data_IF_020035806190
#
_entry.id   IF_020035806190
#
_cell.length_a   1.000
_cell.length_b   1.000
_cell.length_c   1.000
_cell.angle_alpha   90.00
_cell.angle_beta   90.00
_cell.angle_gamma   90.00
#
_symmetry.space_group_name_H-M   'P 1'
#
loop_
_entity.id
_entity.type
_entity.pdbx_description
1 polymer ?
#
# COMPACT_ATOMS: atom_id res chain seq x y z
N UNK A 1 -5.15 11.77 -3.61
CA UNK A 1 -6.48 11.33 -3.59
C UNK A 1 -6.99 12.28 -4.42
N UNK A 2 -8.22 11.29 -4.85
CA UNK A 2 -9.26 12.15 -5.78
C UNK A 2 -10.57 12.84 -5.02
N UNK A 3 -11.00 13.64 -5.14
CA UNK A 3 -11.96 14.51 -4.58
C UNK A 3 -12.96 14.94 -5.98
N UNK A 4 -14.23 14.70 -5.82
CA UNK A 4 -15.54 15.10 -6.99
C UNK A 4 -15.75 16.02 -6.40
N UNK A 5 -16.23 17.99 -6.94
CA UNK A 5 -16.86 18.73 -6.51
C UNK A 5 -18.03 18.49 -7.00
N UNK A 6 -18.57 17.87 -7.78
CA UNK A 6 -20.15 17.67 -8.10
C UNK A 6 -20.65 16.38 -7.83
N UNK A 7 -21.94 16.05 -7.67
CA UNK A 7 -22.28 14.92 -7.31
C UNK A 7 -22.31 13.77 -8.58
N UNK A 8 -22.34 13.84 -9.85
CA UNK A 8 -22.64 13.14 -10.96
C UNK A 8 -21.27 12.78 -11.19
N UNK A 9 -20.68 13.46 -11.00
CA UNK A 9 -18.96 13.19 -11.52
C UNK A 9 -18.76 12.37 -10.24
N UNK A 10 -18.90 12.06 -9.00
CA UNK A 10 -18.93 11.56 -8.21
C UNK A 10 -19.58 10.22 -8.14
N UNK A 11 -20.95 10.06 -8.57
CA UNK A 11 -21.27 8.72 -8.84
C UNK A 11 -20.59 8.10 -10.38
N UNK A 12 -20.10 8.83 -11.23
CA UNK A 12 -19.34 8.30 -12.33
C UNK A 12 -18.23 7.82 -11.78
N UNK A 13 -17.38 8.24 -10.78
CA UNK A 13 -15.85 7.64 -10.64
C UNK A 13 -16.32 6.53 -9.85
N UNK A 14 -17.26 6.61 -8.53
CA UNK A 14 -17.57 5.71 -7.69
C UNK A 14 -18.14 4.23 -8.56
N UNK A 15 -18.71 4.42 -9.84
CA UNK A 15 -19.23 3.45 -10.57
C UNK A 15 -17.73 2.95 -11.16
N UNK A 16 -17.05 3.66 -11.30
CA UNK A 16 -15.63 3.77 -11.75
C UNK A 16 -14.72 2.55 -11.11
N UNK A 17 -14.92 2.84 -10.02
CA UNK A 17 -14.26 2.18 -8.79
C UNK A 17 -14.83 0.77 -8.68
N UNK A 18 -16.04 1.14 -8.71
CA UNK A 18 -16.88 -0.56 -8.45
C UNK A 18 -16.33 -1.33 -9.75
N UNK A 19 -16.75 -0.71 -10.70
CA UNK A 19 -16.47 -1.96 -11.78
C UNK A 19 -14.54 -2.18 -12.04
N UNK A 20 -13.90 -1.46 -10.92
CA UNK A 20 -12.29 -1.91 -10.99
C UNK A 20 -11.42 -0.90 -12.62
N UNK A 21 -12.57 -0.05 -13.09
CA UNK A 21 -11.56 0.31 -14.33
C UNK A 21 -10.77 1.52 -13.53
N UNK A 22 -10.72 1.96 -12.78
CA UNK A 22 -9.65 2.93 -12.01
C UNK A 22 -8.34 2.08 -11.61
N UNK A 23 -6.83 2.12 -12.52
CA UNK A 23 -6.22 1.81 -11.85
C UNK A 23 -5.50 2.19 -11.03
N UNK A 24 -4.95 1.84 -10.01
CA UNK A 24 -4.45 2.33 -8.91
C UNK A 24 -2.96 1.75 -8.56
N UNK A 25 -1.64 2.42 -8.17
CA UNK A 25 -0.34 2.22 -8.77
C UNK A 25 0.18 2.80 -7.16
N UNK A 26 0.98 2.45 -6.51
CA UNK A 26 1.60 2.18 -5.09
C UNK A 26 2.93 2.05 -5.15
N UNK A 27 3.43 3.07 -4.62
CA UNK A 27 5.40 2.64 -3.91
C UNK A 27 5.00 2.31 -2.70
N UNK A 28 5.84 0.95 -2.35
CA UNK A 28 6.08 0.74 -0.64
C UNK A 28 7.98 0.28 -0.41
N UNK A 29 8.08 0.73 0.58
CA UNK A 29 9.46 -0.21 0.86
C UNK A 29 9.26 -1.45 2.17
N UNK A 30 9.43 -2.49 1.82
CA UNK A 30 9.65 -3.35 2.61
C UNK A 30 10.96 -3.66 3.24
N UNK A 31 10.61 -5.06 3.90
CA UNK A 31 11.68 -5.67 5.20
C UNK A 31 12.69 -6.46 4.36
N UNK A 32 13.65 -6.34 3.54
CA UNK A 32 13.83 -7.63 2.49
C UNK A 32 14.43 -8.84 2.80
N UNK A 33 14.76 -8.39 4.93
CA UNK A 33 15.27 -10.17 5.25
C UNK A 33 14.35 -10.63 5.96
N UNK A 34 13.24 -10.31 5.42
CA UNK A 34 12.06 -11.05 6.22
C UNK A 34 11.12 -11.07 4.75
N UNK A 35 11.28 -10.39 3.52
CA UNK A 35 10.73 -10.81 2.47
C UNK A 35 11.01 -12.22 1.99
N UNK A 36 9.82 -13.11 1.73
CA UNK A 36 10.32 -14.76 1.28
C UNK A 36 8.94 -14.41 -0.39
N UNK A 37 9.33 -13.41 -0.81
CA UNK A 37 8.55 -13.64 -2.38
C UNK A 37 9.56 -13.39 -3.72
N UNK A 38 9.62 -13.23 -4.47
CA UNK A 38 9.89 -13.19 -5.89
C UNK A 38 10.16 -11.37 -6.17
N UNK A 39 11.04 -11.12 -7.40
CA UNK A 39 11.07 -9.86 -7.52
C UNK A 39 9.74 -9.76 -8.04
N UNK A 40 8.46 -10.33 -8.47
CA UNK A 40 7.16 -9.73 -8.90
C UNK A 40 6.58 -10.85 -8.52
N UNK A 41 5.33 -10.43 -8.35
CA UNK A 41 4.19 -11.66 -7.96
C UNK A 41 2.98 -11.23 -7.83
N UNK A 42 1.98 -11.76 -7.72
CA UNK A 42 0.27 -11.88 -7.69
C UNK A 42 -0.15 -12.66 -6.56
N UNK A 43 -0.97 -11.86 -5.82
CA UNK A 43 -1.97 -12.79 -4.39
C UNK A 43 -3.26 -12.42 -4.57
N UNK A 44 -3.85 -13.13 -4.60
CA UNK A 44 -5.33 -13.52 -4.63
C UNK A 44 -6.63 -13.75 -3.70
N UNK A 45 -6.31 -13.36 -2.36
CA UNK A 45 -6.70 -13.75 -1.34
C UNK A 45 -7.90 -12.75 -0.66
N UNK A 46 -8.87 -13.56 -0.17
CA UNK A 46 -9.81 -12.44 0.11
C UNK A 46 -9.37 -11.89 1.57
N UNK A 47 -10.21 -10.76 2.33
CA UNK A 47 -10.28 -10.14 2.97
C UNK A 47 -10.82 -10.09 4.12
N UNK A 48 -10.92 -10.07 5.70
CA UNK A 48 -12.06 -9.74 6.48
C UNK A 48 -11.47 -8.81 7.28
N UNK A 49 -12.66 -8.02 7.82
CA UNK A 49 -12.28 -7.41 9.55
C UNK A 49 -11.41 -8.74 10.19
N UNK A 50 -10.63 -8.47 10.71
CA UNK A 50 -10.52 -9.60 11.58
C UNK A 50 -11.24 -9.28 12.97
N UNK A 51 -11.78 -10.42 13.31
CA UNK A 51 -12.22 -10.59 14.68
C UNK A 51 -12.03 -10.12 15.97
N UNK A 52 -10.71 -10.44 16.46
CA UNK A 52 -9.81 -10.36 17.52
C UNK A 52 -9.24 -9.23 17.57
N UNK A 53 -8.94 -8.24 16.35
CA UNK A 53 -8.85 -6.95 16.11
C UNK A 53 -9.81 -6.17 15.15
N UNK A 54 -10.55 -5.44 15.51
CA UNK A 54 -11.25 -4.79 14.69
C UNK A 54 -10.93 -3.50 13.63
N UNK A 55 -9.43 -2.96 14.26
CA UNK A 55 -8.44 -2.10 13.82
C UNK A 55 -7.91 -3.02 12.55
N UNK A 56 -8.06 -4.27 11.99
CA UNK A 56 -6.90 -4.74 11.45
C UNK A 56 -7.84 -5.74 10.56
N UNK A 57 -7.45 -6.35 9.13
CA UNK A 57 -7.52 -7.04 8.34
C UNK A 57 -7.08 -8.39 8.51
N UNK A 58 -7.74 -9.74 8.07
CA UNK A 58 -6.94 -10.75 8.51
C UNK A 58 -7.25 -11.33 6.84
N UNK A 59 -6.23 -11.95 5.86
CA UNK A 59 -6.19 -12.32 4.93
C UNK A 59 -6.83 -14.17 5.35
N UNK A 60 -7.38 -14.83 4.12
CA UNK A 60 -8.36 -15.61 4.37
C UNK A 60 -7.82 -16.54 3.27
N UNK A 61 -6.91 -17.37 4.17
CA UNK A 61 -6.35 -18.39 2.76
C UNK A 61 -7.42 -19.93 3.30
N UNK A 62 -6.57 -21.39 2.20
CA UNK A 62 -7.21 -22.19 2.48
C UNK A 62 -7.98 -22.75 3.71
N UNK A 63 -7.09 -22.33 4.83
CA UNK A 63 -7.18 -22.90 6.33
C UNK A 63 -8.21 -22.39 7.26
N UNK A 64 -8.09 -20.61 6.18
CA UNK A 64 -9.15 -19.95 7.30
C UNK A 64 -10.47 -20.32 6.60
N UNK A 65 -11.90 -20.62 7.30
CA UNK A 65 -12.77 -20.53 7.58
C UNK A 65 -13.77 -19.70 6.45
N UNK A 66 -13.52 -19.55 5.34
CA UNK A 66 -13.79 -18.81 4.81
C UNK A 66 -14.94 -18.32 3.99
N UNK A 67 -16.24 -18.73 4.56
CA UNK A 67 -17.37 -18.58 4.18
C UNK A 67 -18.28 -17.57 5.52
N UNK A 68 -18.36 -16.64 5.32
CA UNK A 68 -19.11 -15.71 6.38
C UNK A 68 -19.55 -14.03 6.19
N UNK A 69 -20.26 -13.26 6.42
CA UNK A 69 -20.58 -12.09 6.17
C UNK A 69 -19.15 -11.32 5.93
N UNK A 70 -19.00 -10.04 5.33
CA UNK A 70 -17.86 -9.15 5.26
C UNK A 70 -16.31 -9.64 4.64
N UNK A 71 -16.65 -10.53 3.95
CA UNK A 71 -15.46 -11.53 3.01
C UNK A 71 -15.51 -10.65 1.57
N UNK A 72 -14.43 -10.18 1.68
CA UNK A 72 -14.24 -9.14 0.41
C UNK A 72 -13.09 -9.61 -0.49
N UNK A 73 -13.12 -9.97 -1.72
CA UNK A 73 -12.59 -10.31 -2.90
C UNK A 73 -11.32 -8.95 -2.79
N UNK A 74 -9.88 -9.62 -2.52
CA UNK A 74 -8.64 -8.44 -3.01
C UNK A 74 -7.91 -9.30 -3.73
N UNK A 75 -7.03 -8.14 -4.38
CA UNK A 75 -6.15 -8.91 -6.02
C UNK A 75 -5.10 -7.55 -5.58
N UNK A 76 -3.67 -8.05 -5.51
CA UNK A 76 -2.88 -7.35 -5.44
C UNK A 76 -1.82 -7.80 -6.21
N UNK A 77 -0.73 -7.10 -6.95
CA UNK A 77 0.17 -7.80 -7.68
C UNK A 77 1.51 -6.49 -7.15
N UNK A 78 2.60 -6.98 -7.64
CA UNK A 78 3.82 -6.30 -6.94
C UNK A 78 5.08 -6.76 -7.80
N UNK A 79 5.99 -5.56 -8.24
CA UNK A 79 7.24 -5.81 -9.02
C UNK A 79 8.59 -5.14 -7.52
N UNK A 80 9.68 -5.59 -7.51
CA UNK A 80 10.39 -4.91 -7.00
C UNK A 80 11.13 -3.77 -7.64
N UNK A 81 11.58 -2.77 -7.87
CA UNK A 81 11.81 -1.60 -8.96
C UNK A 81 13.47 -1.37 -7.90
N UNK A 82 13.88 -1.53 -7.21
CA UNK A 82 15.21 -1.42 -6.13
C UNK A 82 15.15 -2.47 -5.12
N UNK A 83 16.61 -3.10 -5.25
CA UNK A 83 17.19 -3.55 -3.46
C UNK A 83 17.95 -3.00 -3.04
N UNK A 84 17.86 -2.93 -1.67
CA UNK A 84 19.09 -1.71 -1.10
C UNK A 84 19.80 -3.29 0.05
N UNK A 85 20.34 -3.09 0.72
CA UNK A 85 21.06 -4.55 1.70
C UNK A 85 19.99 -5.08 2.76
N UNK A 86 19.30 -4.23 2.73
CA UNK A 86 18.15 -4.41 4.05
C UNK A 86 16.70 -4.41 3.82
N UNK A 87 16.46 -3.87 2.35
CA UNK A 87 14.94 -3.46 1.99
C UNK A 87 15.26 -2.86 0.59
N UNK A 88 13.79 -3.47 0.52
CA UNK A 88 13.32 -3.06 -1.64
C UNK A 88 12.20 -2.18 -1.17
N UNK A 89 12.25 -1.60 -2.47
CA UNK A 89 11.25 -0.47 -2.67
C UNK A 89 10.60 -1.46 -4.04
N UNK A 90 8.98 -1.46 -3.80
CA UNK A 90 8.26 -2.16 -4.82
C UNK A 90 7.07 -1.16 -5.41
N UNK A 91 6.88 -1.13 -6.65
CA UNK A 91 5.90 -1.01 -7.38
C UNK A 91 4.81 -2.07 -6.73
N UNK A 92 3.44 -1.27 -6.56
CA UNK A 92 2.23 -2.02 -6.13
C UNK A 92 0.87 -1.69 -7.12
N UNK A 93 0.19 -2.69 -7.73
CA UNK A 93 -0.80 -2.38 -8.55
C UNK A 93 -2.36 -2.98 -7.51
N UNK A 94 -3.03 -2.11 -6.78
CA UNK A 94 -4.29 -2.47 -5.99
C UNK A 94 -5.39 -2.77 -7.20
N UNK A 95 -6.38 -3.66 -7.65
CA UNK A 95 -7.18 -3.82 -8.15
C UNK A 95 -8.27 -3.21 -7.44
N UNK A 96 -8.65 -4.01 -6.58
CA UNK A 96 -9.52 -3.71 -5.41
C UNK A 96 -9.37 -2.68 -4.60
N UNK A 97 -10.32 -2.69 -3.99
CA UNK A 97 -10.27 -1.37 -2.74
C UNK A 97 -10.18 -1.47 -1.48
N UNK A 98 -10.10 -2.96 -1.05
CA UNK A 98 -10.41 -2.96 0.18
C UNK A 98 -9.31 -2.40 1.21
N UNK A 99 -10.03 -2.00 2.79
CA UNK A 99 -9.10 -1.24 3.62
C UNK A 99 -8.08 -2.01 4.09
N UNK A 100 -6.25 -1.39 4.10
CA UNK A 100 -5.63 -2.13 4.72
C UNK A 100 -5.14 -2.99 3.23
N UNK A 101 -5.43 -3.46 2.26
CA UNK A 101 -5.61 -4.78 1.74
C UNK A 101 -3.82 -4.76 1.24
N UNK A 102 -2.90 -3.70 0.52
CA UNK A 102 -1.66 -3.98 0.85
C UNK A 102 -0.99 -4.31 1.70
N UNK A 103 -1.60 -3.45 2.73
CA UNK A 103 -0.58 -3.71 4.42
C UNK A 103 -0.63 -5.18 5.02
N UNK A 104 -1.84 -5.74 4.50
CA UNK A 104 -2.32 -7.13 4.55
C UNK A 104 -1.64 -8.18 4.52
N UNK A 105 -2.08 -8.49 2.84
CA UNK A 105 -1.63 -9.16 1.82
C UNK A 105 0.61 -9.17 2.07
N UNK A 106 0.79 -8.10 1.69
CA UNK A 106 2.34 -8.15 2.17
C UNK A 106 2.90 -8.29 3.71
N UNK A 107 1.81 -8.06 4.40
CA UNK A 107 2.70 -8.85 5.94
C UNK A 107 2.01 -10.29 5.67
N UNK A 108 1.44 -10.77 5.01
CA UNK A 108 0.88 -11.74 4.88
C UNK A 108 1.80 -13.22 3.82
N UNK A 109 2.72 -12.33 2.96
CA UNK A 109 3.48 -12.42 2.23
C UNK A 109 5.07 -13.10 3.18
N UNK A 110 5.24 -12.43 4.40
CA UNK A 110 6.10 -12.01 5.53
C UNK A 110 7.08 -11.31 4.88
N UNK A 111 6.16 -10.37 4.17
CA UNK A 111 7.12 -8.95 3.50
C UNK A 111 6.37 -7.77 4.01
N UNK A 112 6.59 -7.29 5.29
CA UNK A 112 5.51 -6.06 6.30
C UNK A 112 5.87 -4.80 5.44
N UNK A 113 5.28 -3.95 5.07
CA UNK A 113 5.59 -2.85 5.11
C UNK A 113 6.50 -2.39 5.98
N UNK A 114 7.25 -1.18 5.63
CA UNK A 114 8.15 -0.78 7.04
C UNK A 114 7.20 0.18 7.40
N UNK A 115 7.68 0.36 8.69
CA UNK A 115 7.22 1.22 9.99
C UNK A 115 5.45 0.72 9.99
N UNK A 116 4.96 -0.08 9.67
CA UNK A 116 4.01 -0.31 9.67
C UNK A 116 3.21 -1.18 11.01
N UNK A 117 2.98 -0.39 11.97
CA UNK A 117 2.59 -0.37 12.96
C UNK A 117 1.47 -1.53 14.08
N UNK A 118 0.38 -1.43 12.41
CA UNK A 118 -0.55 -2.62 12.70
C UNK A 118 0.03 -4.17 12.14
N UNK A 119 0.70 -4.51 10.93
CA UNK A 119 1.14 -5.41 10.28
C UNK A 119 2.40 -5.92 10.32
N UNK A 120 3.52 -5.03 11.17
CA UNK A 120 4.70 -5.29 10.71
C UNK A 120 4.96 -5.06 12.24
N UNK A 121 6.38 -5.78 12.95
CA UNK A 121 7.24 -5.94 13.95
C UNK A 121 8.06 -4.36 13.98
N UNK A 122 7.64 -3.46 14.18
CA UNK A 122 8.20 -1.46 13.88
C UNK A 122 9.70 -2.15 14.56
N UNK A 123 9.81 -2.42 15.78
CA UNK A 123 10.98 -2.99 16.58
C UNK A 123 11.91 -3.70 16.10
N UNK A 124 11.75 -4.96 15.30
CA UNK A 124 12.38 -5.93 14.88
C UNK A 124 12.75 -5.34 13.61
N UNK A 125 11.82 -4.16 12.35
CA UNK A 125 11.93 -3.85 11.45
C UNK A 125 13.11 -2.62 11.57
N UNK A 126 13.08 -2.01 12.83
CA UNK A 126 14.52 -1.00 13.06
C UNK A 126 15.87 -1.63 12.96
N UNK A 127 15.52 -2.94 13.70
CA UNK A 127 17.27 -3.16 13.85
C UNK A 127 17.67 -3.66 12.28
N UNK A 128 18.62 -2.76 11.76
CA UNK A 128 19.22 -2.49 10.66
C UNK A 128 18.53 -2.04 9.31
N UNK A 129 17.20 -1.38 10.07
CA UNK A 129 16.65 -0.86 8.54
C UNK A 129 16.70 1.54 8.88
N UNK A 130 17.11 1.26 10.07
CA UNK A 130 16.94 2.69 11.14
C UNK A 130 15.90 2.67 11.44
N UNK A 131 15.43 4.24 11.83
CA UNK A 131 14.50 4.83 12.51
C UNK A 131 13.33 4.96 11.78
N UNK A 132 12.30 3.97 11.36
CA UNK A 132 11.64 4.48 10.48
C UNK A 132 10.36 4.42 11.41
N UNK A 133 10.21 5.91 11.17
CA UNK A 133 9.11 6.46 11.75
C UNK A 133 7.70 6.78 11.52
N UNK A 134 7.26 6.17 10.22
CA UNK A 134 5.97 6.31 9.38
C UNK A 134 5.99 5.10 8.83
N UNK A 135 4.83 4.88 8.05
CA UNK A 135 4.15 3.67 6.86
C UNK A 135 5.24 4.26 5.98
N UNK A 136 5.91 3.20 5.11
CA UNK A 136 6.73 3.54 3.56
C UNK A 136 5.54 2.62 2.71
N UNK A 137 4.16 3.48 2.13
CA UNK A 137 3.80 3.27 1.24
C UNK A 137 2.63 4.68 1.16
N UNK A 138 2.69 5.14 -0.42
CA UNK A 138 2.47 5.88 -1.15
C UNK A 138 1.55 6.01 -2.22
N UNK A 139 0.42 6.23 -2.57
CA UNK A 139 -0.25 6.49 -3.28
C UNK A 139 0.42 7.53 -4.21
N UNK A 140 1.28 6.90 -5.64
CA UNK A 140 1.92 7.21 -6.34
C UNK A 140 1.28 7.31 -7.75
N UNK A 141 0.24 6.46 -7.98
CA UNK A 141 -0.43 6.92 -9.67
C UNK A 141 -1.91 6.32 -9.52
N UNK A 142 -2.55 7.50 -10.55
CA UNK A 142 -3.91 6.94 -10.36
C UNK A 142 -4.53 7.12 -11.90
N UNK A 143 -5.13 6.06 -12.79
CA UNK A 143 -5.11 6.06 -14.52
C UNK A 143 -7.36 5.22 -13.63
N UNK A 144 -7.43 6.70 -14.25
CA UNK A 144 -9.26 6.36 -15.00
C UNK A 144 -9.85 7.63 -15.99
N UNK A 145 -11.00 7.32 -16.26
CA UNK A 145 -11.50 8.33 -16.64
C UNK A 145 -12.11 9.39 -16.03
N UNK A 146 -11.59 10.43 -16.77
CA UNK A 146 -12.24 12.22 -16.15
C UNK A 146 -13.88 12.39 -16.54
N UNK A 147 -14.52 12.32 -15.22
CA UNK A 147 -15.92 12.19 -15.33
C UNK A 147 -16.56 13.45 -16.66
N UNK A 148 -17.19 13.23 -17.48
CA UNK A 148 -17.65 13.87 -18.54
C UNK A 148 -16.30 13.91 -19.99
N UNK A 149 -15.59 13.59 -19.84
CA UNK A 149 -14.33 13.38 -21.28
C UNK A 149 -14.14 12.13 -21.62
N UNK A 150 -14.01 12.18 -22.74
CA UNK A 150 -13.11 10.38 -23.46
C UNK A 150 -11.77 10.62 -23.10
N UNK A 151 -11.52 9.05 -22.80
CA UNK A 151 -10.04 8.79 -22.37
C UNK A 151 -9.66 8.91 -21.71
N UNK A 152 -8.21 7.90 -21.01
CA UNK A 152 -8.16 7.72 -19.98
C UNK A 152 -6.98 8.96 -19.42
N UNK A 153 -7.15 9.59 -18.23
CA UNK A 153 -6.26 10.44 -17.49
C UNK A 153 -5.50 9.98 -16.50
N UNK A 154 -4.03 10.44 -16.90
CA UNK A 154 -3.16 9.61 -15.53
C UNK A 154 -3.07 10.66 -14.78
N UNK A 155 -3.02 10.65 -13.35
CA UNK A 155 -2.52 11.41 -12.53
C UNK A 155 -1.21 10.92 -11.60
N UNK A 156 -0.04 11.35 -11.49
CA UNK A 156 0.82 10.90 -10.96
C UNK A 156 1.46 11.96 -9.95
N UNK A 157 1.42 11.69 -8.49
CA UNK A 157 2.04 12.43 -7.45
C UNK A 157 3.69 12.50 -7.32
N UNK A 158 4.04 13.47 -7.22
CA UNK A 158 5.67 13.49 -6.73
C UNK A 158 6.39 12.00 -5.90
N UNK A 159 6.85 11.56 -6.48
CA UNK A 159 7.91 10.26 -5.60
C UNK A 159 8.15 10.65 -4.08
N UNK A 160 7.92 10.25 -3.07
CA UNK A 160 8.30 10.24 -1.64
C UNK A 160 9.56 10.19 -1.51
N UNK A 161 10.51 11.39 -0.34
CA UNK A 161 11.56 11.24 -0.62
C UNK A 161 12.51 10.35 -0.52
N UNK A 162 11.75 9.08 0.54
CA UNK A 162 11.99 7.81 0.95
C UNK A 162 12.23 6.67 0.14
N UNK A 163 11.85 7.08 -1.34
CA UNK A 163 12.04 5.99 -2.49
C UNK A 163 13.30 6.63 -3.64
N UNK A 164 13.91 7.63 -3.22
CA UNK A 164 15.01 7.99 -4.04
C UNK A 164 16.24 7.33 -3.70
N UNK A 165 17.57 7.33 -4.15
CA UNK A 165 18.62 7.12 -3.98
C UNK A 165 19.48 8.23 -2.99
N UNK A 166 19.16 8.67 -2.11
CA UNK A 166 20.50 9.65 -1.88
C UNK A 166 21.00 9.27 -0.11
N UNK A 167 22.06 8.41 -0.23
CA UNK A 167 22.60 8.05 0.95
C UNK A 167 22.07 8.14 2.41
N UNK A 168 20.95 7.99 2.49
CA UNK A 168 20.16 8.20 3.54
C UNK A 168 20.11 7.78 4.47
N UNK A 169 21.11 7.79 5.62
CA UNK A 169 20.91 7.42 7.08
C UNK A 169 19.19 8.12 7.31
N UNK A 170 18.25 7.16 7.90
CA UNK A 170 17.55 7.63 8.82
C UNK A 170 17.06 7.96 9.69
N UNK A 171 18.29 8.40 9.95
CA UNK A 171 18.84 9.32 11.27
C UNK A 171 18.15 10.56 11.53
N UNK A 172 17.89 11.34 10.27
CA UNK A 172 17.60 12.75 10.36
C UNK A 172 16.11 13.03 10.14
N UNK A 173 15.24 12.23 10.62
CA UNK A 173 13.34 12.62 10.35
C UNK A 173 13.02 12.97 12.31
N UNK A 174 13.96 13.57 12.54
CA UNK A 174 13.48 14.35 13.99
C UNK A 174 14.55 16.00 14.18
N UNK A 175 13.83 16.55 13.22
CA UNK A 175 13.56 18.08 13.31
C UNK A 175 13.03 18.97 12.49
N UNK A 176 11.59 19.21 12.50
CA UNK A 176 11.01 20.27 11.52
C UNK A 176 9.65 20.03 11.92
N UNK A 177 9.51 20.84 13.47
CA UNK A 177 8.58 21.49 14.37
C UNK A 177 8.86 22.40 15.48
N UNK A 178 8.62 23.55 15.11
CA UNK A 178 8.72 24.72 15.84
C UNK A 178 9.07 25.76 15.22
N UNK A 179 8.29 27.15 14.82
CA UNK A 179 8.57 28.30 13.98
C UNK A 179 8.96 29.21 15.25
N UNK A 180 10.07 30.09 14.64
CA UNK A 180 10.25 31.31 15.34
C UNK A 180 8.93 32.19 15.05
N UNK A 181 8.66 33.64 15.59
CA UNK A 181 9.45 33.85 16.61
C UNK A 181 10.00 33.92 18.00
#
# INVERSE_FOLDING_TARGET
MLAARQRWAWEDLRRQFAQKKVEKVYLAVEDERRCVTSDSGSIELPLRRDPRNKGRMQVLDSGSSGRGSGVLPAITSWQVEKRWANRSLIRIWSVTGVRHQIRAHMAYLGCPILGDKTYGDVQAQNRGTGDVKRLMLHAHELVFVEPGKEGRTRIVSKMPEWSVDKDTHFSDISQASCAAP
#
